data_IF_060950605870
#
_entry.id   IF_060950605870
#
_cell.length_a   1.000
_cell.length_b   1.000
_cell.length_c   1.000
_cell.angle_alpha   90.00
_cell.angle_beta   90.00
_cell.angle_gamma   90.00
#
_symmetry.space_group_name_H-M   'P 1'
#
loop_
_entity.id
_entity.type
_entity.pdbx_description
1 polymer ?
#
# COMPACT_ATOMS: atom_id res chain seq x y z
N UNK A 1 23.20 -11.55 -8.45
CA UNK A 1 23.43 -10.06 -8.53
C UNK A 1 23.57 -9.70 -7.25
N UNK A 2 23.71 -8.84 -6.92
CA UNK A 2 24.01 -8.27 -5.10
C UNK A 2 23.95 -6.40 -5.17
N UNK A 3 23.16 -5.75 -4.63
CA UNK A 3 22.70 -4.20 -4.35
C UNK A 3 24.09 -4.58 -3.02
N UNK A 4 25.10 -3.75 -3.04
CA UNK A 4 25.37 -3.12 -1.87
C UNK A 4 25.09 -1.42 -1.63
N UNK A 5 24.27 -1.44 -0.78
CA UNK A 5 23.82 -0.20 0.02
C UNK A 5 24.37 0.37 1.27
N UNK A 6 24.24 1.84 1.64
CA UNK A 6 24.46 2.29 2.97
C UNK A 6 23.42 1.49 4.15
N UNK A 7 23.72 1.77 5.08
CA UNK A 7 22.57 1.12 6.36
C UNK A 7 21.76 1.76 6.54
N UNK A 8 21.17 2.01 5.57
CA UNK A 8 19.95 3.04 6.04
C UNK A 8 18.78 2.84 5.94
N UNK A 9 17.51 3.36 6.60
CA UNK A 9 16.56 2.31 7.01
C UNK A 9 15.59 2.13 5.66
N UNK A 10 15.76 2.22 4.85
CA UNK A 10 14.97 1.94 3.22
C UNK A 10 15.06 1.13 3.36
N UNK A 11 16.17 0.43 3.40
CA UNK A 11 17.06 -0.85 2.64
C UNK A 11 17.11 -1.87 3.79
N UNK A 12 17.48 -1.27 5.45
CA UNK A 12 17.19 -2.33 6.22
C UNK A 12 16.10 -1.83 7.28
N UNK A 13 15.38 -3.19 8.13
CA UNK A 13 14.32 -2.72 8.54
C UNK A 13 14.90 -2.94 9.90
N UNK A 14 14.75 -2.15 11.17
CA UNK A 14 14.72 -2.15 12.45
C UNK A 14 13.28 -3.16 13.14
N UNK A 15 13.43 -3.84 13.49
CA UNK A 15 12.19 -4.53 14.15
C UNK A 15 11.36 -3.52 15.20
N UNK A 16 10.73 -2.85 14.86
CA UNK A 16 9.82 -1.71 15.69
C UNK A 16 8.98 -2.98 16.63
N UNK A 17 9.07 -3.15 17.76
CA UNK A 17 8.44 -3.80 19.03
C UNK A 17 6.82 -3.51 18.95
N UNK A 18 6.07 -2.82 17.89
CA UNK A 18 4.77 -3.03 17.46
C UNK A 18 4.19 -4.27 17.34
N UNK A 19 2.78 -4.62 17.83
CA UNK A 19 2.04 -6.05 17.20
C UNK A 19 1.93 -5.83 16.11
N UNK A 20 2.21 -5.11 14.83
CA UNK A 20 1.25 -5.00 13.63
C UNK A 20 2.58 -6.13 12.77
N UNK A 21 2.03 -6.96 12.82
CA UNK A 21 3.08 -8.02 11.49
C UNK A 21 3.16 -7.36 9.87
N UNK A 22 2.09 -6.33 9.53
CA UNK A 22 2.29 -5.76 8.58
C UNK A 22 3.63 -4.67 8.65
N UNK A 23 4.21 -4.51 9.46
CA UNK A 23 5.62 -3.67 9.75
C UNK A 23 6.91 -4.76 9.86
N UNK A 24 6.53 -6.31 10.03
CA UNK A 24 7.55 -7.67 10.55
C UNK A 24 7.65 -8.16 9.10
N UNK A 25 7.89 -7.87 8.22
CA UNK A 25 8.32 -8.32 6.82
C UNK A 25 9.38 -7.22 6.25
N UNK A 26 10.19 -7.41 5.82
CA UNK A 26 11.04 -6.61 4.36
C UNK A 26 10.58 -5.76 3.68
N UNK A 27 11.17 -4.33 4.00
CA UNK A 27 11.21 -3.18 2.92
C UNK A 27 10.61 -3.45 1.93
N UNK A 28 9.47 -2.75 1.38
CA UNK A 28 8.84 -3.18 -0.02
C UNK A 28 9.83 -3.92 -1.01
N UNK A 29 10.83 -2.80 -1.19
CA UNK A 29 12.22 -2.66 -1.72
C UNK A 29 13.07 -4.10 -1.58
N UNK A 30 13.39 -4.41 -0.51
CA UNK A 30 14.30 -5.64 -0.05
C UNK A 30 13.38 -6.97 -0.66
N UNK A 31 11.91 -7.22 0.23
CA UNK A 31 11.03 -7.90 -0.54
C UNK A 31 11.27 -8.57 -2.36
N UNK A 32 10.98 -7.24 -2.76
CA UNK A 32 10.86 -7.47 -4.49
C UNK A 32 12.96 -7.75 -4.31
N UNK A 33 13.35 -7.43 -4.21
CA UNK A 33 14.93 -7.96 -4.64
C UNK A 33 14.96 -9.05 -4.54
N UNK A 34 14.26 -9.59 -2.88
CA UNK A 34 14.32 -11.43 -2.83
C UNK A 34 13.78 -11.84 -4.01
N UNK A 35 12.62 -11.55 -4.40
CA UNK A 35 11.40 -11.93 -5.10
C UNK A 35 12.49 -12.25 -6.76
N UNK A 36 13.06 -11.34 -7.03
CA UNK A 36 14.33 -11.05 -8.26
C UNK A 36 15.45 -11.80 -7.85
N UNK A 37 15.52 -12.62 -6.99
CA UNK A 37 17.00 -13.37 -6.78
C UNK A 37 18.14 -11.93 -6.15
N UNK A 38 18.09 -10.90 -6.26
CA UNK A 38 19.35 -10.16 -6.08
C UNK A 38 19.06 -9.80 -4.52
N UNK A 39 20.25 -10.11 -3.95
CA UNK A 39 20.89 -9.94 -2.55
C UNK A 39 20.80 -8.92 -2.13
N UNK A 40 20.65 -8.30 -1.22
CA UNK A 40 20.99 -6.86 -0.51
C UNK A 40 21.58 -7.10 0.49
N UNK A 41 23.05 -6.31 0.50
CA UNK A 41 23.91 -5.94 1.03
C UNK A 41 24.22 -4.84 1.57
N UNK A 42 24.20 -4.72 3.18
CA UNK A 42 23.91 -3.58 3.72
C UNK A 42 25.82 -3.54 4.74
N UNK A 43 26.36 -2.12 4.28
CA UNK A 43 27.38 -1.97 5.24
C UNK A 43 27.63 -0.28 5.41
N UNK A 44 28.16 0.02 6.94
CA UNK A 44 28.75 1.02 7.31
C UNK A 44 30.30 1.43 6.92
N UNK A 45 30.64 -0.08 6.70
CA UNK A 45 32.25 0.05 6.17
C UNK A 45 32.89 1.41 5.00
N UNK A 46 34.05 2.24 5.35
CA UNK A 46 34.06 3.00 4.85
C UNK A 46 35.00 2.33 3.78
N UNK A 47 35.38 1.33 3.61
CA UNK A 47 36.67 0.92 2.64
C UNK A 47 35.94 0.69 1.13
N UNK A 48 34.85 -0.03 1.56
CA UNK A 48 34.22 0.29 0.11
C UNK A 48 33.37 1.45 0.07
N UNK A 49 32.94 2.57 0.61
CA UNK A 49 33.14 3.75 0.26
C UNK A 49 33.80 5.09 -0.10
N UNK A 50 34.49 4.83 0.21
CA UNK A 50 35.89 5.96 -0.23
C UNK A 50 36.07 6.05 -1.69
N UNK A 51 36.41 4.34 -2.33
CA UNK A 51 36.25 4.63 -3.65
C UNK A 51 35.27 5.87 -4.40
N UNK A 52 33.92 4.99 -4.15
CA UNK A 52 32.37 5.60 -4.87
C UNK A 52 32.21 7.32 -4.06
N UNK A 53 33.23 7.27 -2.93
CA UNK A 53 32.70 8.38 -2.62
C UNK A 53 33.83 9.60 -3.40
N UNK A 54 35.12 9.64 -3.67
CA UNK A 54 36.16 9.91 -4.48
C UNK A 54 35.45 10.20 -6.27
N UNK A 55 34.85 9.24 -6.26
CA UNK A 55 34.33 9.09 -8.24
C UNK A 55 32.98 10.09 -7.95
N UNK A 56 32.25 10.23 -6.86
CA UNK A 56 30.92 10.96 -6.85
C UNK A 56 31.41 12.61 -6.29
N UNK A 57 32.78 12.96 -5.72
CA UNK A 57 33.28 14.14 -5.45
C UNK A 57 33.72 14.68 -7.09
N UNK A 58 34.58 13.82 -7.97
CA UNK A 58 35.41 14.01 -8.68
C UNK A 58 34.46 14.54 -10.02
N UNK A 59 32.91 13.63 -9.87
CA UNK A 59 31.46 14.06 -10.66
C UNK A 59 30.81 15.38 -10.55
N UNK A 60 30.63 15.45 -9.34
CA UNK A 60 30.06 16.48 -8.96
C UNK A 60 30.68 17.69 -9.16
N UNK A 61 32.05 17.91 -8.72
CA UNK A 61 32.90 19.21 -9.14
C UNK A 61 33.38 19.62 -10.42
N UNK A 62 33.15 18.70 -11.31
CA UNK A 62 33.53 18.42 -12.81
C UNK A 62 32.45 19.50 -13.10
N UNK A 63 30.64 18.42 -13.15
CA UNK A 63 29.54 18.56 -13.53
C UNK A 63 28.92 20.24 -13.65
N UNK A 64 29.24 20.46 -12.31
CA UNK A 64 29.00 22.43 -11.96
C UNK A 64 29.79 23.03 -13.23
N UNK A 65 31.11 22.70 -13.40
CA UNK A 65 31.88 23.46 -14.23
C UNK A 65 31.64 23.57 -15.40
N UNK A 66 31.56 21.76 -16.41
CA UNK A 66 30.43 22.08 -17.19
C UNK A 66 29.15 22.53 -17.47
N UNK A 67 28.53 22.16 -16.93
CA UNK A 67 26.80 23.21 -17.05
C UNK A 67 27.50 24.56 -16.56
N UNK A 68 28.36 24.88 -15.82
CA UNK A 68 28.45 26.48 -15.87
C UNK A 68 29.44 27.01 -18.10
N UNK A 69 30.36 26.21 -18.15
CA UNK A 69 30.83 26.42 -19.17
C UNK A 69 29.91 26.41 -20.25
N UNK A 70 28.94 25.46 -20.36
CA UNK A 70 27.92 25.48 -21.30
C UNK A 70 26.71 26.57 -21.13
N UNK A 71 26.65 27.27 -20.49
CA UNK A 71 26.47 28.30 -19.95
C UNK A 71 24.38 27.58 -19.90
N UNK A 72 24.03 26.83 -19.11
CA UNK A 72 23.26 25.56 -19.01
C UNK A 72 22.07 26.70 -17.81
N UNK A 73 20.99 27.19 -17.83
CA UNK A 73 20.20 27.95 -17.10
C UNK A 73 19.03 27.18 -16.66
N UNK A 74 18.72 26.45 -17.40
CA UNK A 74 17.37 25.88 -16.90
C UNK A 74 17.70 24.07 -17.03
N UNK A 75 16.52 23.35 -16.55
CA UNK A 75 16.45 22.27 -15.83
C UNK A 75 16.61 21.37 -17.37
N UNK A 76 15.75 21.78 -18.45
CA UNK A 76 15.76 20.70 -19.62
C UNK A 76 17.30 20.68 -20.33
N UNK A 77 17.67 21.90 -20.52
CA UNK A 77 19.33 22.44 -21.14
C UNK A 77 20.07 21.76 -20.32
N UNK A 78 19.84 21.38 -18.95
CA UNK A 78 21.05 20.60 -18.37
C UNK A 78 20.34 18.94 -18.57
N UNK A 79 19.44 18.69 -18.75
CA UNK A 79 18.97 17.27 -18.64
C UNK A 79 19.23 16.89 -20.41
N UNK A 80 19.58 17.45 -21.25
CA UNK A 80 20.33 17.32 -22.25
C UNK A 80 21.33 17.61 -22.80
N UNK A 81 22.25 18.09 -21.58
CA UNK A 81 23.92 18.51 -21.32
C UNK A 81 24.09 17.09 -21.14
N UNK A 82 23.58 16.40 -19.81
CA UNK A 82 24.02 15.41 -19.33
C UNK A 82 24.07 14.37 -20.27
N UNK A 83 23.18 14.23 -21.17
CA UNK A 83 22.85 13.02 -22.04
C UNK A 83 24.37 12.68 -22.49
N UNK A 84 25.02 14.27 -23.38
CA UNK A 84 26.16 14.37 -24.00
C UNK A 84 27.35 13.87 -22.57
N UNK A 85 27.46 14.95 -21.79
CA UNK A 85 28.37 14.83 -21.00
C UNK A 85 28.87 13.21 -20.41
N UNK A 86 27.85 12.72 -19.86
CA UNK A 86 28.05 11.22 -19.29
C UNK A 86 29.03 10.17 -20.09
N UNK A 87 28.78 10.40 -21.42
CA UNK A 87 29.62 9.52 -22.24
C UNK A 87 30.64 9.50 -22.45
N UNK A 88 31.23 11.08 -22.42
CA UNK A 88 32.86 12.26 -22.50
C UNK A 88 32.91 11.44 -21.25
N UNK A 89 32.64 11.67 -20.19
CA UNK A 89 32.70 11.71 -18.56
C UNK A 89 33.57 10.01 -18.66
N UNK A 90 32.89 9.00 -18.71
CA UNK A 90 33.39 7.39 -18.42
C UNK A 90 34.04 7.52 -19.31
N UNK A 91 34.30 7.97 -20.43
CA UNK A 91 35.45 7.58 -21.16
C UNK A 91 36.92 8.25 -20.47
N UNK A 92 36.63 8.73 -19.83
CA UNK A 92 37.68 9.24 -19.47
C UNK A 92 38.24 8.91 -17.81
N UNK A 93 36.72 9.02 -17.12
CA UNK A 93 37.04 8.08 -15.52
C UNK A 93 36.65 6.61 -15.32
N UNK A 94 35.80 6.20 -16.21
CA UNK A 94 35.38 4.60 -16.19
C UNK A 94 37.13 3.80 -16.23
N UNK A 95 37.14 3.07 -15.47
CA UNK A 95 37.35 1.53 -15.72
C UNK A 95 36.68 0.94 -17.01
N UNK A 96 37.98 0.49 -18.05
CA UNK A 96 37.21 -0.28 -18.82
C UNK A 96 36.58 -1.47 -18.52
N UNK A 97 35.70 -1.89 -18.55
CA UNK A 97 34.71 -2.86 -18.10
C UNK A 97 34.89 -4.28 -19.25
N UNK A 98 36.13 -5.06 -18.72
CA UNK A 98 36.32 -6.10 -19.38
C UNK A 98 35.50 -7.30 -18.88
N UNK A 99 34.45 -7.28 -18.88
CA UNK A 99 33.11 -8.04 -18.49
C UNK A 99 32.60 -8.59 -20.64
N UNK A 100 33.27 -9.43 -20.70
CA UNK A 100 32.60 -10.34 -22.31
C UNK A 100 30.93 -11.14 -21.79
N UNK A 101 30.91 -10.92 -20.89
CA UNK A 101 29.35 -11.62 -20.79
C UNK A 101 28.43 -10.88 -20.25
N UNK A 102 26.95 -10.21 -20.67
CA UNK A 102 26.17 -9.86 -20.39
C UNK A 102 25.46 -10.22 -19.01
N UNK A 103 25.65 -10.27 -17.85
CA UNK A 103 24.86 -10.98 -17.06
C UNK A 103 23.56 -10.80 -16.54
N UNK A 104 23.26 -9.52 -17.44
CA UNK A 104 22.19 -9.24 -17.46
C UNK A 104 20.56 -9.88 -18.21
N UNK A 105 19.27 -10.04 -16.92
CA UNK A 105 18.42 -11.21 -17.54
C UNK A 105 17.24 -10.31 -18.17
N UNK A 106 16.96 -10.67 -19.08
CA UNK A 106 15.66 -10.18 -19.36
C UNK A 106 14.42 -10.08 -18.85
N UNK A 107 13.62 -8.72 -18.73
CA UNK A 107 12.73 -8.12 -18.16
C UNK A 107 11.40 -8.90 -17.63
N UNK A 108 11.05 -9.23 -16.41
CA UNK A 108 9.93 -10.02 -16.55
C UNK A 108 8.59 -9.16 -17.44
N UNK A 109 7.33 -9.95 -17.79
CA UNK A 109 6.03 -9.56 -18.18
C UNK A 109 5.30 -8.50 -17.26
N UNK A 110 4.87 -7.92 -17.77
CA UNK A 110 4.06 -6.37 -17.26
C UNK A 110 3.57 -6.82 -16.29
N UNK A 111 2.70 -8.14 -16.30
CA UNK A 111 1.59 -8.00 -14.92
C UNK A 111 2.62 -8.91 -14.15
N UNK A 112 3.67 -9.66 -13.89
CA UNK A 112 4.83 -10.04 -13.01
C UNK A 112 5.33 -8.82 -12.53
N UNK A 113 5.91 -7.90 -13.12
CA UNK A 113 6.35 -6.51 -12.61
C UNK A 113 5.16 -5.91 -11.63
N UNK A 114 3.70 -5.70 -12.18
CA UNK A 114 2.87 -5.52 -11.64
C UNK A 114 2.89 -5.97 -9.91
N UNK A 115 3.04 -7.38 -10.13
CA UNK A 115 2.73 -7.88 -8.86
C UNK A 115 4.18 -8.01 -7.80
N UNK A 116 5.14 -7.69 -8.44
CA UNK A 116 6.25 -7.96 -7.78
C UNK A 116 6.50 -6.71 -7.29
N UNK A 117 6.07 -5.41 -7.49
CA UNK A 117 5.81 -4.07 -7.34
C UNK A 117 4.88 -3.59 -6.40
N UNK A 118 4.24 -4.64 -5.73
CA UNK A 118 2.97 -4.81 -4.83
C UNK A 118 3.26 -4.54 -3.34
N UNK A 119 2.15 -3.75 -3.33
CA UNK A 119 2.20 -3.68 -1.10
C UNK A 119 0.94 -4.74 -0.96
N UNK A 120 1.65 -5.70 0.07
CA UNK A 120 1.19 -6.90 0.78
C UNK A 120 0.43 -6.52 2.09
N UNK A 121 -0.94 -6.38 2.83
CA UNK A 121 -1.06 -6.79 3.81
C UNK A 121 -2.12 -7.24 4.31
N UNK A 122 -1.66 -7.91 5.56
CA UNK A 122 -2.24 -8.87 6.22
C UNK A 122 -3.87 -8.20 6.66
N UNK A 123 -4.52 -9.56 6.13
CA UNK A 123 -5.92 -8.31 6.83
C UNK A 123 -6.82 -9.61 7.60
N UNK A 124 -7.71 -8.74 8.33
CA UNK A 124 -8.38 -10.34 9.21
C UNK A 124 -10.07 -10.18 8.85
N UNK A 125 -10.66 -11.15 7.63
CA UNK A 125 -12.05 -10.84 7.36
C UNK A 125 -12.84 -10.31 8.63
N UNK A 126 -13.99 -9.83 8.25
CA UNK A 126 -14.75 -8.79 9.37
C UNK A 126 -16.24 -9.76 9.49
N UNK A 127 -17.34 -9.56 10.61
CA UNK A 127 -18.72 -10.53 10.39
C UNK A 127 -19.30 -9.69 8.92
N UNK A 128 -19.85 -10.91 8.34
CA UNK A 128 -20.35 -10.42 7.03
C UNK A 128 -19.49 -10.21 6.17
N UNK A 129 -18.41 -11.02 5.25
CA UNK A 129 -18.55 -11.19 3.86
C UNK A 129 -17.07 -9.94 3.23
N UNK A 130 -17.56 -8.86 3.87
CA UNK A 130 -17.08 -8.04 3.45
C UNK A 130 -15.30 -7.88 4.14
N UNK A 131 -14.44 -7.56 3.34
CA UNK A 131 -12.73 -7.00 4.11
C UNK A 131 -12.51 -5.48 4.29
N UNK A 132 -11.98 -5.14 5.25
CA UNK A 132 -11.93 -3.31 5.57
C UNK A 132 -10.45 -3.41 5.19
N UNK A 133 -10.18 -2.27 4.65
CA UNK A 133 -8.90 -1.98 3.54
C UNK A 133 -8.40 -0.36 3.31
N UNK A 134 -7.70 0.30 3.99
CA UNK A 134 -7.87 1.77 3.91
C UNK A 134 -9.04 2.66 3.90
N UNK A 135 -9.68 2.23 5.10
CA UNK A 135 -10.71 2.90 5.63
C UNK A 135 -12.32 2.64 4.77
N UNK A 136 -11.90 1.72 3.37
CA UNK A 136 -13.11 0.90 2.64
C UNK A 136 -13.24 -0.77 2.90
N UNK A 137 -14.28 -0.74 2.30
CA UNK A 137 -14.88 -1.93 2.34
C UNK A 137 -15.12 -2.93 1.32
N UNK A 138 -14.43 -4.18 0.84
CA UNK A 138 -14.56 -4.68 0.13
C UNK A 138 -14.93 -5.67 -0.19
N UNK A 139 -15.28 -6.37 -1.63
CA UNK A 139 -15.52 -8.05 -1.34
C UNK A 139 -14.71 -8.66 -2.27
N UNK A 140 -14.70 -9.94 -2.28
CA UNK A 140 -13.98 -10.71 -3.50
C UNK A 140 -14.62 -11.35 -4.20
N UNK A 141 -13.74 -11.70 -5.55
CA UNK A 141 -14.64 -12.48 -6.33
C UNK A 141 -13.53 -12.95 -7.28
N UNK A 142 -14.15 -14.56 -7.57
CA UNK A 142 -13.62 -15.35 -8.45
C UNK A 142 -14.65 -15.54 -9.66
N UNK A 143 -13.59 -14.73 -11.05
CA UNK A 143 -14.36 -15.17 -12.01
C UNK A 143 -15.86 -14.08 -12.04
N UNK A 144 -16.42 -13.15 -11.28
CA UNK A 144 -17.37 -12.76 -11.47
C UNK A 144 -18.51 -13.41 -10.34
N UNK A 145 -18.17 -14.42 -9.60
CA UNK A 145 -18.62 -15.33 -8.32
C UNK A 145 -18.29 -14.86 -6.85
N UNK A 146 -18.82 -14.29 -6.40
CA UNK A 146 -18.90 -13.95 -4.98
C UNK A 146 -17.81 -14.83 -4.58
N UNK A 147 -16.82 -14.57 -3.81
CA UNK A 147 -16.19 -16.04 -2.76
C UNK A 147 -16.61 -15.12 -1.68
N UNK A 148 -17.02 -16.38 -0.73
CA UNK A 148 -17.22 -16.31 0.72
C UNK A 148 -16.30 -16.69 1.78
N UNK A 149 -15.63 -15.98 2.65
CA UNK A 149 -15.06 -16.66 3.75
C UNK A 149 -15.49 -16.32 4.74
N UNK A 150 -15.03 -17.55 5.88
CA UNK A 150 -15.25 -17.26 7.31
C UNK A 150 -14.93 -16.34 7.79
N UNK A 151 -15.68 -16.03 8.60
CA UNK A 151 -15.35 -14.56 9.45
C UNK A 151 -14.35 -15.41 10.34
N UNK A 152 -13.15 -13.94 11.01
CA UNK A 152 -12.05 -13.83 11.48
C UNK A 152 -10.75 -14.71 10.71
N UNK A 153 -10.94 -15.22 9.39
CA UNK A 153 -9.85 -15.92 8.84
C UNK A 153 -8.57 -14.77 7.83
N UNK A 154 -7.51 -15.13 8.14
CA UNK A 154 -6.30 -14.54 7.89
C UNK A 154 -6.41 -14.54 6.29
N UNK A 155 -6.33 -13.05 6.05
CA UNK A 155 -6.22 -12.70 4.38
C UNK A 155 -5.26 -11.93 4.03
N UNK A 156 -4.18 -12.06 2.64
CA UNK A 156 -3.57 -11.42 2.16
C UNK A 156 -3.84 -10.44 1.47
N UNK A 157 -3.95 -8.86 1.05
CA UNK A 157 -4.07 -7.93 0.52
C UNK A 157 -3.48 -7.79 -0.27
N UNK A 158 -3.01 -7.57 -1.52
CA UNK A 158 -1.89 -7.47 -2.55
C UNK A 158 -2.63 -6.11 -3.25
N UNK A 159 -1.72 -4.65 -3.14
CA UNK A 159 -2.05 -3.89 -3.76
C UNK A 159 -1.47 -3.25 -4.61
N UNK A 160 -1.66 -3.83 -6.32
CA UNK A 160 -0.26 -3.69 -7.24
C UNK A 160 -0.49 -2.28 -7.67
N UNK A 161 0.61 -2.11 -8.34
CA UNK A 161 1.56 -1.18 -8.56
C UNK A 161 0.62 -0.12 -9.64
N UNK A 162 -0.56 -0.74 -10.53
CA UNK A 162 -1.14 0.05 -10.77
C UNK A 162 -2.67 0.32 -10.26
N UNK A 163 -2.64 0.48 -8.70
CA UNK A 163 -3.52 0.24 -7.77
C UNK A 163 -5.04 -0.52 -7.73
N UNK A 164 -4.92 -1.49 -8.54
CA UNK A 164 -5.56 -2.79 -8.57
C UNK A 164 -5.61 -3.56 -7.63
N UNK A 165 -6.78 -4.02 -6.46
CA UNK A 165 -6.77 -4.57 -5.21
C UNK A 165 -6.83 -5.91 -5.29
N UNK A 166 -5.88 -7.06 -4.87
CA UNK A 166 -6.18 -8.59 -5.12
C UNK A 166 -5.85 -9.12 -3.26
N UNK A 167 -6.99 -10.42 -3.55
CA UNK A 167 -6.85 -10.72 -1.97
C UNK A 167 -6.17 -12.37 -2.34
N UNK A 168 -5.25 -12.73 -1.88
CA UNK A 168 -4.45 -13.98 -1.26
C UNK A 168 -5.28 -14.47 -0.25
N UNK A 169 -5.21 -15.83 -0.79
CA UNK A 169 -6.21 -16.78 0.35
C UNK A 169 -5.44 -18.02 -0.02
N UNK A 170 -5.22 -19.27 0.88
CA UNK A 170 -4.56 -20.28 0.51
C UNK A 170 -4.34 -20.59 -1.07
N UNK A 171 -3.18 -19.55 -1.44
CA UNK A 171 -2.56 -19.60 -2.47
C UNK A 171 -3.46 -19.32 -3.82
N UNK A 172 -4.47 -18.65 -3.56
CA UNK A 172 -5.48 -18.35 -4.82
C UNK A 172 -5.64 -17.13 -4.71
N UNK A 173 -6.11 -16.12 -5.82
CA UNK A 173 -5.88 -14.48 -5.83
C UNK A 173 -7.25 -14.07 -6.32
N UNK A 174 -8.05 -13.44 -5.65
CA UNK A 174 -9.31 -12.90 -5.60
C UNK A 174 -9.25 -11.64 -6.34
N UNK A 175 -10.41 -10.92 -7.04
CA UNK A 175 -10.44 -9.40 -7.50
C UNK A 175 -11.20 -8.98 -6.04
N UNK A 176 -10.47 -7.64 -5.75
CA UNK A 176 -11.56 -7.22 -4.38
C UNK A 176 -12.27 -5.68 -5.32
N UNK A 177 -12.95 -5.63 -5.60
CA UNK A 177 -14.10 -4.69 -5.80
C UNK A 177 -14.40 -3.73 -4.67
N UNK A 178 -14.62 -2.79 -4.60
CA UNK A 178 -15.02 -1.62 -3.45
C UNK A 178 -16.57 -1.87 -3.38
N UNK A 179 -17.59 -2.02 -1.88
CA UNK A 179 -18.27 -2.37 -1.91
C UNK A 179 -18.95 -0.85 -0.84
N UNK A 180 -19.59 -0.24 -1.63
CA UNK A 180 -20.65 0.97 -0.96
C UNK A 180 -21.58 0.36 -0.64
N UNK A 181 -21.68 0.16 1.01
CA UNK A 181 -23.44 -0.18 1.65
C UNK A 181 -24.31 0.91 0.77
N UNK A 182 -24.92 0.42 -0.13
CA UNK A 182 -26.33 1.01 -0.10
C UNK A 182 -26.93 1.25 1.21
N UNK A 183 -27.03 2.48 1.36
CA UNK A 183 -27.60 2.57 2.77
C UNK A 183 -29.43 2.58 2.15
N UNK A 184 -30.11 1.23 2.35
CA UNK A 184 -31.51 0.90 2.08
C UNK A 184 -31.93 2.15 3.30
N UNK A 185 -32.27 3.21 3.09
CA UNK A 185 -33.55 3.85 3.43
C UNK A 185 -34.54 2.90 3.93
N UNK A 186 -34.44 2.07 4.71
CA UNK A 186 -35.22 1.30 5.48
C UNK A 186 -35.66 2.22 6.35
N UNK A 187 -36.74 3.12 6.33
CA UNK A 187 -37.85 4.34 6.81
C UNK A 187 -37.91 3.10 8.33
N UNK A 188 -37.56 3.64 9.71
CA UNK A 188 -37.63 2.32 10.61
C UNK A 188 -39.23 3.14 10.70
N UNK A 189 -40.17 2.07 10.18
CA UNK A 189 -41.27 2.96 10.52
C UNK A 189 -41.50 2.55 12.24
N UNK A 190 -41.79 3.18 12.97
CA UNK A 190 -42.16 3.29 14.58
C UNK A 190 -42.85 2.54 14.55
N UNK A 191 -42.53 1.33 15.55
CA UNK A 191 -44.02 0.24 15.74
C UNK A 191 -44.73 1.44 16.39
N UNK A 192 -45.83 1.48 15.69
CA UNK A 192 -47.38 2.21 16.34
C UNK A 192 -47.20 1.92 17.60
N UNK A 193 -46.94 2.48 18.53
CA UNK A 193 -47.20 2.18 20.22
C UNK A 193 -48.63 2.08 19.96
N UNK A 194 -49.06 1.06 20.85
CA UNK A 194 -50.20 0.78 21.16
C UNK A 194 -50.36 1.78 22.25
N UNK A 195 -51.81 2.44 22.26
CA UNK A 195 -52.03 3.56 23.04
C UNK A 195 -52.40 2.83 24.27
N UNK A 196 -51.48 3.26 25.86
CA UNK A 196 -51.69 2.65 26.98
C UNK A 196 -52.83 2.71 27.37
N UNK A 197 -53.83 1.94 27.18
CA UNK A 197 -55.59 2.21 27.99
C UNK A 197 -55.29 1.76 29.79
N UNK A 198 -55.16 2.50 30.58
CA UNK A 198 -55.09 2.69 31.88
C UNK A 198 -56.59 1.85 32.40
N UNK A 199 -56.02 1.30 33.45
CA UNK A 199 -56.72 0.36 34.24
C UNK A 199 -57.97 1.31 34.20
N UNK A 200 -59.57 0.75 35.18
CA UNK A 200 -60.87 1.31 34.93
C UNK A 200 -60.95 2.05 36.09
N UNK A 201 -60.18 1.68 37.24
CA UNK A 201 -60.20 2.37 38.29
C UNK A 201 -59.26 3.59 38.84
N UNK A 202 -58.66 4.29 37.06
CA UNK A 202 -57.56 5.40 37.62
C UNK A 202 -58.33 6.54 37.56
N UNK A 203 -57.11 7.56 38.72
CA UNK A 203 -58.22 9.02 39.21
C UNK A 203 -58.91 9.70 37.80
N UNK A 204 -58.40 9.53 36.59
CA UNK A 204 -58.48 10.05 35.73
C UNK A 204 -59.84 9.77 35.31
N UNK A 205 -60.43 8.35 34.87
CA UNK A 205 -61.69 7.80 34.77
C UNK A 205 -62.50 8.00 35.85
N UNK A 206 -62.11 8.24 36.99
CA UNK A 206 -63.27 8.60 37.72
C UNK A 206 -63.63 9.45 38.14
N UNK A 207 -63.11 11.14 37.49
CA UNK A 207 -63.44 12.56 37.27
C UNK A 207 -64.36 12.71 36.31
N UNK A 208 -64.72 11.61 35.35
CA UNK A 208 -65.55 11.68 34.28
C UNK A 208 -66.72 11.46 34.53
N UNK A 209 -66.87 9.73 35.86
CA UNK A 209 -68.13 9.31 36.23
C UNK A 209 -68.78 9.84 37.05
N UNK A 210 -68.13 10.70 37.88
CA UNK A 210 -68.79 12.00 38.51
C UNK A 210 -68.91 13.24 38.01
N UNK A 211 -68.52 13.16 36.81
CA UNK A 211 -68.97 14.84 36.38
C UNK A 211 -70.52 14.43 35.59
N UNK A 212 -70.72 12.47 35.41
CA UNK A 212 -71.57 12.31 34.60
C UNK A 212 -73.00 12.28 36.00
N UNK A 213 -72.45 11.58 36.97
CA UNK A 213 -73.29 11.81 38.35
C UNK A 213 -74.11 13.01 38.48
N UNK A 214 -73.19 14.34 38.47
CA UNK A 214 -73.60 15.81 38.67
C UNK A 214 -75.04 16.11 37.54
N UNK A 215 -74.62 15.16 36.75
CA UNK A 215 -75.80 16.34 35.43
C UNK A 215 -77.71 15.67 35.79
N UNK A 216 -77.80 15.56 36.60
CA UNK A 216 -78.81 15.10 36.54
C UNK A 216 -79.78 15.65 37.95
#
# INVERSE_FOLDING_TARGET
MTFYTDKRTIFTYQKNNSKNEEKDTFTQFSRCCNELGIEIITTSIPQTKGRIERLWGTLQDRLKNELSLAKVTTLEEANKFLKKFLPKFNKHFALPIDYNNSAFVDAPESDKINLLLSITSTRRTGKGLSISYANKKYLAYDNKKLKVFNSKTNVTIINAFDKTLYLKYENKIYNLLEYIPTVKNTEKTLPKSKAHKPKSNHPWTERYTMKQLSIK
#
